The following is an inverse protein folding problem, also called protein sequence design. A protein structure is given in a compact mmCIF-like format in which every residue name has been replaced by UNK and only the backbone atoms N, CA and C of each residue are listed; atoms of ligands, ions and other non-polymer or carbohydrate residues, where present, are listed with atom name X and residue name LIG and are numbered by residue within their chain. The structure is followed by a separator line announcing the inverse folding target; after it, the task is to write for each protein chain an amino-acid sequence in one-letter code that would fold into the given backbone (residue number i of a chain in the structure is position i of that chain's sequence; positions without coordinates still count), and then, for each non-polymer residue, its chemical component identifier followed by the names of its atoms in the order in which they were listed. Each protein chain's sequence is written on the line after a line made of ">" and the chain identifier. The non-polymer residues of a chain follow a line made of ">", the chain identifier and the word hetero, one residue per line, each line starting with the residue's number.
data_IF_473472061209
#
_entry.id   IF_473472061209
#
_cell.length_a   1.000
_cell.length_b   1.000
_cell.length_c   1.000
_cell.angle_alpha   90.00
_cell.angle_beta   90.00
_cell.angle_gamma   90.00
#
_symmetry.space_group_name_H-M   'P 1'
#
loop_
_entity.id
_entity.type
_entity.pdbx_description
1 polymer ?
#
# COMPACT_ATOMS: atom_id res chain seq x y z
N UNK A 1 -3.63 2.86 -11.76
CA UNK A 1 -3.23 2.40 -10.96
C UNK A 1 -2.11 3.54 -10.25
N UNK A 2 -2.11 3.16 -8.62
CA UNK A 2 -1.11 4.07 -7.64
C UNK A 2 -0.02 3.43 -8.47
N UNK A 3 1.12 4.42 -8.42
CA UNK A 3 2.56 3.81 -8.26
C UNK A 3 3.51 4.68 -7.33
N UNK A 4 3.70 3.19 -6.19
CA UNK A 4 3.99 3.61 -5.03
C UNK A 4 5.35 4.81 -4.66
N UNK A 5 6.03 4.42 -5.62
CA UNK A 5 7.21 5.51 -5.30
C UNK A 5 6.86 6.99 -5.74
N UNK A 6 6.21 7.23 -6.50
CA UNK A 6 5.10 8.27 -6.59
C UNK A 6 4.49 8.68 -5.54
N UNK A 7 3.68 8.17 -4.95
CA UNK A 7 2.61 8.47 -3.91
C UNK A 7 3.62 8.53 -2.69
N UNK A 8 4.77 8.31 -2.36
CA UNK A 8 5.46 8.44 -1.27
C UNK A 8 6.92 9.43 -1.65
N UNK A 9 6.76 9.77 -2.71
CA UNK A 9 7.09 11.06 -2.83
C UNK A 9 6.61 12.86 -2.97
N UNK A 10 5.15 12.18 -2.66
CA UNK A 10 4.40 13.18 -3.00
C UNK A 10 4.19 13.71 -1.26
N UNK A 11 4.04 12.86 -0.32
CA UNK A 11 3.58 12.65 1.31
C UNK A 11 4.76 13.82 1.55
N UNK A 12 5.31 14.42 1.69
CA UNK A 12 6.47 15.32 1.95
C UNK A 12 5.76 16.63 2.08
N UNK A 13 5.60 16.72 0.62
CA UNK A 13 4.96 18.01 -0.11
C UNK A 13 3.53 18.45 0.48
N UNK A 14 2.86 17.44 0.81
CA UNK A 14 1.83 17.86 1.57
C UNK A 14 1.67 18.29 2.93
N UNK A 15 2.64 18.03 3.77
CA UNK A 15 2.80 18.37 4.63
C UNK A 15 2.75 17.29 6.16
N UNK A 16 3.26 16.14 5.59
CA UNK A 16 2.78 14.99 6.29
C UNK A 16 4.46 14.39 7.14
N UNK A 17 4.36 13.95 8.57
CA UNK A 17 5.07 13.59 9.35
C UNK A 17 6.06 12.35 8.83
N UNK A 18 7.21 12.48 9.37
CA UNK A 18 8.20 11.52 8.83
C UNK A 18 7.77 9.97 9.33
N UNK A 19 7.29 9.86 10.50
CA UNK A 19 6.16 8.75 11.20
C UNK A 19 5.15 8.40 10.39
N UNK A 20 4.39 9.16 9.45
CA UNK A 20 2.80 8.54 8.64
C UNK A 20 4.05 8.39 7.83
N UNK A 21 5.09 9.04 7.05
CA UNK A 21 5.53 8.24 5.31
C UNK A 21 5.36 7.09 5.76
N UNK A 22 6.79 7.03 6.63
CA UNK A 22 7.18 5.87 7.01
C UNK A 22 6.52 4.50 6.89
N UNK A 23 5.23 4.65 7.94
CA UNK A 23 3.87 4.20 7.87
C UNK A 23 3.31 3.69 6.54
N UNK A 24 3.33 5.00 5.77
CA UNK A 24 2.74 4.67 4.37
C UNK A 24 3.52 3.36 3.62
N UNK A 25 4.54 3.92 3.82
CA UNK A 25 5.81 2.72 2.80
C UNK A 25 5.92 2.01 3.02
N UNK A 26 6.29 1.08 4.42
CA UNK A 26 5.66 -0.46 5.00
C UNK A 26 4.81 -0.59 4.77
N UNK A 27 3.17 -0.07 4.35
CA UNK A 27 1.98 -0.41 4.22
C UNK A 27 2.03 -0.92 2.48
N UNK A 28 2.48 0.12 1.59
CA UNK A 28 2.51 -0.38 0.64
C UNK A 28 3.24 -1.42 -0.16
N UNK A 29 4.84 -1.51 0.59
CA UNK A 29 5.91 -2.43 -0.17
C UNK A 29 5.24 -3.71 0.41
N UNK A 30 6.26 -4.38 0.23
CA UNK A 30 6.73 -5.98 0.19
C UNK A 30 5.32 -6.64 0.61
N UNK A 31 4.06 -6.61 -0.12
CA UNK A 31 2.78 -7.31 -0.04
C UNK A 31 3.15 -8.34 -1.22
N UNK A 32 2.82 -9.76 -0.90
CA UNK A 32 2.42 -10.05 -2.17
C UNK A 32 0.77 -10.54 -1.56
N UNK A 33 0.32 -11.13 -2.51
CA UNK A 33 -1.36 -11.40 -3.01
C UNK A 33 -1.24 -12.86 -3.34
N UNK A 34 -2.25 -13.68 -3.13
CA UNK A 34 -2.78 -14.77 -3.95
C UNK A 34 -4.23 -14.71 -3.53
N UNK A 35 -4.69 -15.04 -5.08
CA UNK A 35 -6.50 -15.05 -5.42
C UNK A 35 -6.77 -16.43 -5.52
N UNK A 36 -7.89 -16.54 -5.22
CA UNK A 36 -9.01 -17.60 -5.33
C UNK A 36 -10.10 -17.14 -6.80
N UNK A 37 -9.89 -18.16 -7.74
CA UNK A 37 -11.17 -17.50 -8.86
C UNK A 37 -11.84 -19.30 -9.15
N UNK A 38 -13.31 -19.49 -8.72
CA UNK A 38 -13.26 -20.47 -9.03
C UNK A 38 -13.05 -21.83 -8.34
N UNK A 39 -12.55 -21.78 -7.14
CA UNK A 39 -11.38 -22.79 -6.49
C UNK A 39 -10.53 -22.80 -7.17
N UNK A 40 -9.47 -22.53 -8.02
CA UNK A 40 -8.28 -22.41 -8.31
C UNK A 40 -7.55 -20.89 -7.95
N UNK A 41 -6.43 -21.24 -7.06
CA UNK A 41 -5.51 -20.65 -6.32
C UNK A 41 -4.41 -20.01 -7.27
N UNK A 42 -4.30 -19.25 -7.11
CA UNK A 42 -2.81 -18.55 -8.12
C UNK A 42 -1.91 -18.52 -7.41
N UNK A 43 -0.42 -18.60 -7.73
CA UNK A 43 0.84 -18.68 -7.20
C UNK A 43 0.78 -16.74 -6.57
N UNK A 44 1.89 -17.00 -5.58
CA UNK A 44 2.20 -15.78 -4.99
C UNK A 44 2.53 -14.77 -5.61
N UNK A 45 2.13 -14.02 -6.14
CA UNK A 45 2.64 -12.29 -6.65
C UNK A 45 3.10 -11.26 -5.43
N UNK A 46 4.21 -10.63 -5.62
CA UNK A 46 4.14 -9.41 -5.10
C UNK A 46 3.46 -8.31 -6.07
N UNK A 47 2.59 -7.65 -4.91
CA UNK A 47 1.84 -6.27 -5.73
C UNK A 47 2.93 -4.74 -5.59
N UNK A 48 3.16 -4.29 -6.92
CA UNK A 48 4.39 -3.71 -6.87
C UNK A 48 3.74 -1.91 -7.27
N UNK A 49 2.20 -1.93 -7.01
CA UNK A 49 0.77 -1.17 -7.74
C UNK A 49 -0.08 -0.76 -6.94
N UNK A 50 -1.12 -0.01 -6.92
CA UNK A 50 -1.97 0.08 -6.21
C UNK A 50 -2.08 -0.21 -4.60
N UNK A 51 -3.23 0.54 -3.85
CA UNK A 51 -3.45 0.49 -2.23
C UNK A 51 -4.89 -0.61 -2.17
N UNK A 52 -4.68 -1.23 -1.24
CA UNK A 52 -5.45 -1.88 -0.93
C UNK A 52 -6.84 -1.78 -0.70
N UNK A 53 -7.72 -2.37 -1.27
CA UNK A 53 -9.22 -1.63 -1.27
C UNK A 53 -9.93 -2.66 -0.27
N UNK A 54 -10.80 -1.40 0.55
CA UNK A 54 -11.46 -2.26 1.11
C UNK A 54 -10.96 -2.27 2.86
N UNK A 55 -9.65 -2.10 2.80
CA UNK A 55 -8.90 -1.27 4.47
C UNK A 55 -9.03 -0.13 4.35
N UNK A 56 -9.78 0.20 5.73
CA UNK A 56 -9.33 1.38 6.56
C UNK A 56 -7.93 1.79 6.67
N UNK A 57 -7.37 3.18 5.93
CA UNK A 57 -6.33 3.51 6.26
C UNK A 57 -6.20 3.92 7.96
N UNK A 58 -5.19 3.58 8.76
CA UNK A 58 -5.67 3.49 10.17
C UNK A 58 -5.23 5.42 10.37
N UNK A 59 -6.13 5.99 10.92
CA UNK A 59 -6.21 7.33 11.08
C UNK A 59 -4.92 7.77 11.90
N UNK A 60 -4.04 8.80 11.55
CA UNK A 60 -2.95 9.23 12.36
C UNK A 60 -3.45 10.03 13.54
N UNK A 61 -3.79 9.24 14.57
CA UNK A 61 -4.42 9.72 15.93
C UNK A 61 -3.49 10.81 16.34
N UNK A 62 -3.79 11.99 16.85
CA UNK A 62 -2.95 13.19 17.34
C UNK A 62 -2.94 12.76 18.62
#
# INVERSE_FOLDING_TARGET
>A
MVNHTELIRILPSVGMKTSSIKWFTSYLFKRNQIVMINGVLSEEREIICGVPQGTSVPQCTR
#
